data_IF_131692781207
#
_entry.id   IF_131692781207
#
_cell.length_a   1.000
_cell.length_b   1.000
_cell.length_c   1.000
_cell.angle_alpha   90.00
_cell.angle_beta   90.00
_cell.angle_gamma   90.00
#
_symmetry.space_group_name_H-M   'P 1'
#
loop_
_entity.id
_entity.type
_entity.pdbx_description
1 polymer ?
#
# COMPACT_ATOMS: atom_id res chain seq x y z
N UNK A 1 8.04 15.97 -4.15
CA UNK A 1 6.63 15.07 -3.04
C UNK A 1 7.94 15.12 -1.94
N UNK A 2 6.78 15.38 -0.90
CA UNK A 2 7.62 15.56 0.41
C UNK A 2 7.70 14.26 1.22
N UNK A 3 8.97 13.92 2.08
CA UNK A 3 8.56 12.70 2.53
C UNK A 3 6.96 12.33 2.98
N UNK A 4 6.56 13.32 4.07
CA UNK A 4 5.17 13.31 4.24
C UNK A 4 4.21 12.90 3.51
N UNK A 5 4.02 13.33 1.93
CA UNK A 5 3.24 13.00 1.39
C UNK A 5 3.57 11.89 0.76
N UNK A 6 4.75 11.10 1.12
CA UNK A 6 5.05 9.51 0.57
C UNK A 6 4.56 9.07 1.90
N UNK A 7 4.46 8.87 3.05
CA UNK A 7 4.51 8.32 4.41
C UNK A 7 2.56 8.77 4.31
N UNK A 8 2.09 9.63 3.85
CA UNK A 8 0.90 9.02 3.60
C UNK A 8 -0.06 8.40 2.87
N UNK A 9 0.70 8.25 1.25
CA UNK A 9 0.13 7.79 0.13
C UNK A 9 0.59 6.15 0.54
N UNK A 10 1.69 6.14 1.50
CA UNK A 10 1.55 4.59 1.71
C UNK A 10 0.71 4.09 3.13
N UNK A 11 0.80 5.04 4.02
CA UNK A 11 -0.51 4.59 4.58
C UNK A 11 -1.73 4.31 4.29
N UNK A 12 -2.21 4.97 3.40
CA UNK A 12 -3.56 4.89 2.60
C UNK A 12 -3.74 3.66 1.40
N UNK A 13 -2.30 3.29 0.93
CA UNK A 13 -2.21 1.93 0.84
C UNK A 13 -2.57 0.48 1.03
N UNK A 14 -1.47 1.04 2.64
CA UNK A 14 -1.70 -0.21 3.72
C UNK A 14 -3.50 -0.40 3.76
N UNK A 15 -3.93 0.38 4.32
CA UNK A 15 -5.55 0.82 4.63
C UNK A 15 -6.47 0.20 3.68
N UNK A 16 -5.94 0.18 2.27
CA UNK A 16 -7.15 -0.02 0.75
C UNK A 16 -6.71 -1.70 0.80
N UNK A 17 -5.61 -1.96 1.18
CA UNK A 17 -5.25 -3.68 1.27
C UNK A 17 -5.92 -4.50 1.95
N UNK A 18 -6.10 -3.52 3.64
CA UNK A 18 -6.81 -4.29 4.47
C UNK A 18 -8.37 -4.24 4.18
N UNK A 19 -8.58 -3.23 3.69
CA UNK A 19 -9.93 -2.68 3.30
C UNK A 19 -10.54 -3.84 1.84
N UNK A 20 -9.58 -4.40 0.95
CA UNK A 20 -9.71 -5.18 0.19
C UNK A 20 -9.77 -6.31 0.55
N UNK A 21 -9.20 -6.77 1.81
CA UNK A 21 -9.44 -7.95 2.25
C UNK A 21 -10.95 -8.79 2.74
N UNK A 22 -10.92 -7.47 3.35
CA UNK A 22 -12.49 -7.49 3.85
C UNK A 22 -13.79 -7.42 2.66
N UNK A 23 -13.47 -6.56 2.05
CA UNK A 23 -14.52 -6.58 0.98
C UNK A 23 -14.85 -8.34 0.00
N UNK A 24 -13.19 -8.84 0.08
CA UNK A 24 -13.20 -10.20 -0.69
C UNK A 24 -14.01 -10.99 0.69
N UNK A 25 -13.74 -11.11 1.69
CA UNK A 25 -14.22 -12.09 2.46
C UNK A 25 -15.73 -11.68 2.32
N UNK A 26 -16.34 -10.55 2.77
CA UNK A 26 -17.67 -10.21 2.77
C UNK A 26 -18.65 -10.81 1.42
N UNK A 27 -18.02 -10.41 0.09
CA UNK A 27 -17.92 -11.36 -1.20
C UNK A 27 -18.32 -12.55 -1.06
N UNK A 28 -17.39 -13.09 -0.52
CA UNK A 28 -17.30 -14.56 -0.32
C UNK A 28 -18.43 -14.96 0.15
N UNK A 29 -18.67 -14.55 1.19
CA UNK A 29 -19.75 -14.59 2.30
C UNK A 29 -20.98 -14.51 1.82
N UNK A 30 -21.37 -13.27 1.07
CA UNK A 30 -22.71 -12.82 0.13
C UNK A 30 -22.57 -14.22 -0.77
N UNK A 31 -21.45 -14.65 -1.90
CA UNK A 31 -22.26 -15.74 -2.42
C UNK A 31 -22.48 -16.80 -2.01
N UNK A 32 -22.14 -17.39 -0.67
CA UNK A 32 -22.42 -18.91 -0.23
C UNK A 32 -24.28 -18.66 0.06
N UNK A 33 -24.51 -17.48 0.76
CA UNK A 33 -25.57 -16.85 0.80
C UNK A 33 -26.90 -16.63 0.28
N UNK A 34 -26.39 -16.83 -1.32
CA UNK A 34 -27.40 -16.44 -1.91
C UNK A 34 -28.14 -14.89 -2.06
N UNK A 35 -27.52 -14.23 -1.50
CA UNK A 35 -28.38 -12.64 -1.54
C UNK A 35 -28.51 -12.38 -3.39
N UNK A 36 -29.66 -10.79 -3.11
CA UNK A 36 -29.65 -10.47 -4.37
C UNK A 36 -28.84 -10.20 -5.38
N UNK A 37 -28.88 -10.76 -6.37
CA UNK A 37 -27.98 -10.65 -7.33
C UNK A 37 -27.37 -9.58 -7.74
N UNK A 38 -28.36 -8.50 -7.62
CA UNK A 38 -27.86 -6.58 -7.26
C UNK A 38 -26.92 -6.40 -6.78
N UNK A 39 -26.81 -6.75 -5.40
CA UNK A 39 -26.48 -6.76 -3.72
C UNK A 39 -24.53 -7.48 -4.52
N UNK A 40 -24.53 -8.43 -5.07
CA UNK A 40 -23.33 -9.16 -5.24
C UNK A 40 -22.65 -8.43 -6.42
N UNK A 41 -23.49 -7.98 -7.52
CA UNK A 41 -22.81 -7.14 -8.29
C UNK A 41 -22.46 -5.62 -8.07
N UNK A 42 -22.84 -5.38 -7.39
CA UNK A 42 -22.72 -3.98 -6.69
C UNK A 42 -21.39 -3.85 -5.80
N UNK A 43 -21.63 -5.03 -4.87
CA UNK A 43 -19.89 -5.32 -3.90
C UNK A 43 -18.75 -5.69 -5.16
N UNK A 44 -19.25 -6.33 -5.99
CA UNK A 44 -17.67 -6.71 -6.81
C UNK A 44 -17.29 -5.12 -7.60
N UNK A 45 -18.25 -4.96 -7.53
CA UNK A 45 -18.10 -3.54 -8.64
C UNK A 45 -17.04 -2.32 -7.82
N UNK A 46 -16.88 -2.41 -6.14
CA UNK A 46 -16.59 -2.13 -5.16
C UNK A 46 -15.46 -2.43 -5.30
N UNK A 47 -15.13 -4.08 -5.34
CA UNK A 47 -13.91 -4.17 -5.11
C UNK A 47 -12.77 -4.30 -6.09
N UNK A 48 -13.48 -4.01 -7.34
CA UNK A 48 -12.75 -3.73 -8.34
C UNK A 48 -11.99 -2.28 -8.70
N UNK A 49 -13.34 -1.52 -8.00
CA UNK A 49 -12.78 -0.25 -8.07
C UNK A 49 -11.64 -0.22 -7.14
N UNK A 50 -11.68 -0.74 -5.92
CA UNK A 50 -10.49 -0.48 -5.17
C UNK A 50 -9.38 -1.26 -5.36
N UNK A 51 -9.23 -1.93 -5.78
CA UNK A 51 -8.49 -2.91 -6.76
C UNK A 51 -7.41 -2.05 -7.44
N UNK A 52 -8.73 -1.10 -8.60
CA UNK A 52 -7.61 -0.27 -9.72
C UNK A 52 -7.43 0.83 -9.05
N UNK A 53 -7.61 0.98 -7.92
CA UNK A 53 -7.17 2.48 -7.32
C UNK A 53 -5.46 1.93 -6.83
N UNK A 54 -5.45 0.89 -6.25
CA UNK A 54 -4.45 0.47 -5.27
C UNK A 54 -3.32 -0.05 -6.36
N UNK A 55 -3.85 -0.02 -7.37
CA UNK A 55 -3.27 -0.58 -8.63
C UNK A 55 -2.10 0.37 -9.28
N UNK A 56 -2.99 1.93 -9.06
CA UNK A 56 -2.60 3.13 -9.42
C UNK A 56 -1.69 3.72 -8.12
N UNK A 57 -1.66 2.85 -7.37
CA UNK A 57 -1.06 3.97 -5.91
C UNK A 57 0.14 3.00 -6.03
N UNK A 58 0.28 1.93 -6.35
CA UNK A 58 1.11 0.61 -6.35
C UNK A 58 2.59 1.33 -7.58
N UNK A 59 2.07 1.67 -8.18
CA UNK A 59 2.72 2.54 -9.61
C UNK A 59 2.97 3.60 -9.30
N UNK A 60 2.62 4.59 -7.99
CA UNK A 60 3.23 5.90 -7.93
C UNK A 60 4.27 5.29 -7.03
N UNK A 61 3.68 4.39 -5.93
CA UNK A 61 4.88 4.07 -5.16
C UNK A 61 6.24 3.53 -5.48
N UNK A 62 6.04 2.29 -6.63
CA UNK A 62 7.17 1.82 -7.46
C UNK A 62 8.31 3.40 -7.93
N UNK A 63 8.08 4.31 -7.77
CA UNK A 63 8.35 5.56 -8.27
C UNK A 63 9.55 5.66 -7.49
N UNK A 64 9.55 5.56 -6.06
CA UNK A 64 10.46 5.42 -5.08
C UNK A 64 11.01 4.15 -4.85
N UNK A 65 10.88 3.48 -5.32
CA UNK A 65 11.79 1.84 -5.44
C UNK A 65 13.75 2.35 -5.84
N UNK A 66 14.66 2.32 -4.67
CA UNK A 66 16.02 2.68 -4.38
C UNK A 66 16.54 2.01 -6.44
N UNK A 67 17.19 3.04 -6.85
CA UNK A 67 17.97 2.28 -8.30
C UNK A 67 18.54 1.26 -8.36
N UNK A 68 19.45 1.04 -6.66
CA UNK A 68 20.47 -0.01 -6.51
C UNK A 68 19.90 -1.22 -6.89
N UNK A 69 18.82 -1.30 -5.73
CA UNK A 69 18.46 -2.68 -5.06
C UNK A 69 16.71 -3.03 -5.38
N UNK A 70 15.87 -2.02 -6.29
CA UNK A 70 14.43 -2.13 -6.11
C UNK A 70 14.06 -2.14 -5.03
N UNK A 71 14.26 -1.76 -3.98
CA UNK A 71 13.74 -2.09 -2.57
C UNK A 71 12.83 -0.47 -2.64
N UNK A 72 11.37 -0.81 -1.82
CA UNK A 72 10.70 0.30 -1.62
C UNK A 72 11.17 1.18 -0.36
N UNK A 73 11.15 2.54 0.26
CA UNK A 73 11.89 3.08 1.25
C UNK A 73 11.27 2.33 2.16
N UNK A 74 11.79 2.03 3.12
CA UNK A 74 11.48 0.83 4.61
C UNK A 74 10.95 1.91 5.56
N UNK A 75 9.95 1.37 6.12
CA UNK A 75 9.25 1.80 7.26
C UNK A 75 9.83 1.55 8.38
N UNK A 76 11.11 1.22 9.00
CA UNK A 76 11.93 0.73 9.67
C UNK A 76 12.40 2.21 10.29
N UNK A 77 12.03 2.54 11.66
CA UNK A 77 12.48 3.19 12.59
C UNK A 77 13.87 1.88 13.00
N UNK A 78 14.85 2.30 12.87
CA UNK A 78 15.96 1.44 12.87
C UNK A 78 15.93 1.69 14.74
N UNK A 79 15.41 -0.11 15.37
CA UNK A 79 15.43 -0.25 16.32
C UNK A 79 17.02 -0.38 16.65
N UNK A 80 18.37 -0.29 16.96
CA UNK A 80 19.65 -0.77 16.81
C UNK A 80 20.00 0.54 17.08
N UNK A 81 19.22 1.50 15.89
CA UNK A 81 20.24 3.03 15.96
C UNK A 81 19.67 3.73 17.06
N UNK A 82 18.63 3.69 17.76
CA UNK A 82 18.12 4.35 18.94
C UNK A 82 17.78 5.69 18.77
N UNK A 83 17.58 6.84 17.33
CA UNK A 83 17.70 7.57 16.75
C UNK A 83 16.46 7.70 15.87
N UNK A 84 15.87 8.76 16.53
CA UNK A 84 15.02 9.25 15.09
C UNK A 84 15.30 9.72 13.68
N UNK A 85 15.12 8.38 12.85
CA UNK A 85 15.59 8.65 11.45
C UNK A 85 15.64 9.86 11.23
N UNK A 86 16.72 10.78 10.99
CA UNK A 86 16.83 12.02 9.86
C UNK A 86 16.02 12.25 8.55
N UNK A 87 15.35 12.66 8.28
CA UNK A 87 15.08 12.69 6.95
C UNK A 87 15.68 13.24 5.86
N UNK A 88 16.74 13.54 6.28
CA UNK A 88 17.96 14.44 5.31
C UNK A 88 19.05 12.87 5.36
N UNK A 89 18.88 11.87 5.41
CA UNK A 89 19.48 10.88 4.77
C UNK A 89 19.18 10.20 3.16
N UNK A 90 20.10 10.67 2.48
CA UNK A 90 19.61 10.65 0.91
C UNK A 90 20.06 9.03 0.76
N UNK A 91 20.08 8.08 1.27
CA UNK A 91 20.53 6.77 1.46
C UNK A 91 19.38 5.24 1.40
N UNK A 92 19.61 4.63 0.31
CA UNK A 92 18.51 3.39 0.67
C UNK A 92 19.02 1.96 2.33
N UNK A 93 18.50 1.76 2.80
CA UNK A 93 18.45 1.42 3.87
C UNK A 93 19.09 -0.08 3.45
N UNK A 94 18.54 -1.09 2.54
CA UNK A 94 19.02 -2.33 2.00
C UNK A 94 20.22 -2.36 1.38
N UNK A 95 20.50 -1.21 0.66
CA UNK A 95 22.02 -1.60 -0.22
C UNK A 95 22.92 -0.26 0.23
N UNK A 96 22.49 0.66 0.89
CA UNK A 96 23.25 2.06 0.89
C UNK A 96 23.24 3.20 -0.14
N UNK A 97 22.84 2.58 -1.08
CA UNK A 97 22.92 3.26 -2.26
C UNK A 97 21.90 5.10 -2.15
N UNK A 98 22.54 6.21 -2.40
CA UNK A 98 22.21 7.20 -2.88
C UNK A 98 21.07 6.97 -3.57
N UNK A 99 19.51 7.59 -2.92
CA UNK A 99 17.93 8.26 -3.26
C UNK A 99 17.82 9.08 -3.99
#
# INVERSE_FOLDING_TARGET
MCQDDYNRLRKHVDFLESLLAVLVIALFVLAMFRPDGELLIALAAVVASVVLSLYRQHQLLSRFTCPGCGELPHSKADQVAGDLHDPATPNCLHCGQRL
#
